data_IF_165557550302
#
_entry.id   IF_165557550302
#
_cell.length_a   1.000
_cell.length_b   1.000
_cell.length_c   1.000
_cell.angle_alpha   90.00
_cell.angle_beta   90.00
_cell.angle_gamma   90.00
#
_symmetry.space_group_name_H-M   'P 1'
#
loop_
_entity.id
_entity.type
_entity.pdbx_description
1 polymer ?
#
# COMPACT_ATOMS: atom_id res chain seq x y z
N UNK A 1 -8.96 1.94 -9.63
CA UNK A 1 -8.04 2.53 -11.13
C UNK A 1 -6.75 3.05 -11.07
N UNK A 2 -6.46 3.09 -9.77
CA UNK A 2 -4.61 3.72 -9.43
C UNK A 2 -4.08 2.57 -8.54
N UNK A 3 -3.55 1.64 -9.62
CA UNK A 3 -3.10 0.32 -9.64
C UNK A 3 -1.46 0.11 -9.35
N UNK A 4 -1.15 1.23 -10.08
CA UNK A 4 0.36 1.11 -10.19
C UNK A 4 0.61 2.17 -9.85
N UNK A 5 2.44 2.77 -10.01
CA UNK A 5 3.50 3.76 -10.20
C UNK A 5 2.66 4.69 -11.32
N UNK A 6 2.31 4.17 -12.90
CA UNK A 6 1.98 4.58 -13.91
C UNK A 6 0.83 5.12 -13.73
N UNK A 7 -0.21 4.20 -13.20
CA UNK A 7 -1.65 5.30 -12.88
C UNK A 7 -1.18 6.74 -12.30
N UNK A 8 -0.55 6.59 -11.14
CA UNK A 8 -0.51 8.01 -10.13
C UNK A 8 0.30 8.97 -11.41
N UNK A 9 1.17 8.17 -11.65
CA UNK A 9 2.17 9.83 -13.04
C UNK A 9 0.98 10.09 -14.06
N UNK A 10 -0.09 9.48 -14.27
CA UNK A 10 -0.74 9.50 -15.86
C UNK A 10 -2.36 10.02 -14.62
N UNK A 11 -2.78 10.02 -13.67
CA UNK A 11 -3.31 10.82 -13.01
C UNK A 11 -2.89 12.51 -12.21
N UNK A 12 -1.56 12.59 -11.85
CA UNK A 12 -0.84 13.50 -11.74
C UNK A 12 -0.95 14.48 -12.96
N UNK A 13 -0.31 13.94 -14.14
CA UNK A 13 -0.31 14.49 -15.52
C UNK A 13 -1.98 15.29 -15.56
N UNK A 14 -3.17 14.36 -15.45
CA UNK A 14 -4.65 14.73 -15.57
C UNK A 14 -4.89 16.26 -14.62
N UNK A 15 -4.61 16.33 -13.20
CA UNK A 15 -4.44 17.34 -12.72
C UNK A 15 -3.43 18.75 -13.11
N UNK A 16 -2.62 17.91 -13.17
CA UNK A 16 -2.24 19.10 -14.55
C UNK A 16 -2.62 19.82 -14.89
N UNK A 17 -3.29 18.95 -16.19
CA UNK A 17 -3.50 19.73 -17.85
C UNK A 17 -5.16 20.40 -16.72
N UNK A 18 -5.72 19.85 -16.07
CA UNK A 18 -7.02 20.11 -15.68
C UNK A 18 -7.19 21.09 -14.38
N UNK A 19 -5.83 22.22 -14.08
CA UNK A 19 -5.32 22.87 -12.84
C UNK A 19 -6.42 23.94 -12.91
N UNK A 20 -6.58 24.31 -13.86
CA UNK A 20 -7.62 25.45 -14.04
C UNK A 20 -9.27 25.31 -14.07
N UNK A 21 -9.45 24.11 -13.91
CA UNK A 21 -10.80 23.66 -13.76
C UNK A 21 -10.81 23.44 -12.15
N UNK A 22 -9.67 22.62 -11.73
CA UNK A 22 -9.59 21.81 -10.59
C UNK A 22 -9.22 23.08 -9.37
N UNK A 23 -8.73 23.98 -9.95
CA UNK A 23 -8.59 24.97 -8.74
C UNK A 23 -9.52 25.77 -8.01
N UNK A 24 -11.11 25.63 -8.75
CA UNK A 24 -12.36 26.59 -8.07
C UNK A 24 -12.60 25.37 -6.81
N UNK A 25 -12.68 24.35 -6.89
CA UNK A 25 -13.02 23.27 -5.96
C UNK A 25 -11.83 22.87 -5.02
N UNK A 26 -10.50 22.51 -5.19
CA UNK A 26 -9.37 22.43 -4.44
C UNK A 26 -7.86 23.09 -4.46
N UNK A 27 -8.46 24.70 -4.57
CA UNK A 27 -7.41 25.58 -4.38
C UNK A 27 -6.35 25.19 -5.54
N UNK A 28 -5.05 26.28 -5.41
CA UNK A 28 -4.61 26.12 -6.30
C UNK A 28 -3.25 25.24 -6.37
N UNK A 29 -3.61 24.25 -7.40
CA UNK A 29 -2.82 23.26 -7.93
C UNK A 29 -1.66 23.80 -8.98
N UNK A 30 -0.40 23.59 -8.39
CA UNK A 30 0.86 24.40 -8.72
C UNK A 30 1.68 23.21 -10.03
N UNK A 31 1.83 23.94 -11.06
CA UNK A 31 2.36 22.49 -11.96
C UNK A 31 4.05 22.39 -11.23
N UNK A 32 4.51 23.42 -10.34
CA UNK A 32 5.93 22.81 -10.02
C UNK A 32 5.53 21.85 -8.49
N UNK A 33 4.40 21.90 -8.22
CA UNK A 33 4.05 20.99 -7.05
C UNK A 33 4.01 19.56 -7.58
N UNK A 34 3.39 19.92 -8.61
CA UNK A 34 3.11 18.13 -9.64
C UNK A 34 4.75 17.96 -9.84
N UNK A 35 5.37 18.68 -10.99
CA UNK A 35 6.19 18.40 -11.56
C UNK A 35 7.39 17.67 -9.76
N UNK A 36 7.25 18.01 -9.15
CA UNK A 36 8.04 17.77 -7.79
C UNK A 36 7.64 16.15 -7.44
N UNK A 37 6.65 15.80 -6.94
CA UNK A 37 5.79 14.18 -7.02
C UNK A 37 6.02 13.97 -8.11
N UNK A 38 6.20 14.14 -9.63
CA UNK A 38 6.58 13.11 -10.70
C UNK A 38 8.19 13.00 -10.74
N UNK A 39 8.94 13.85 -10.05
CA UNK A 39 10.72 13.64 -10.01
C UNK A 39 10.50 12.69 -8.68
N UNK A 40 9.91 12.76 -7.45
CA UNK A 40 10.03 11.77 -6.51
C UNK A 40 9.62 10.60 -7.08
N UNK A 41 8.36 10.30 -7.68
CA UNK A 41 8.24 9.17 -8.63
C UNK A 41 9.03 8.56 -9.07
N UNK A 42 9.87 9.16 -10.22
CA UNK A 42 11.11 8.44 -11.25
C UNK A 42 12.17 8.27 -10.12
N UNK A 43 12.39 8.71 -8.88
CA UNK A 43 13.71 8.23 -8.09
C UNK A 43 12.99 6.78 -7.82
N UNK A 44 11.49 6.77 -6.78
CA UNK A 44 10.91 5.37 -6.93
C UNK A 44 11.26 4.13 -8.11
N UNK A 45 10.86 4.31 -8.71
CA UNK A 45 11.07 3.63 -10.44
C UNK A 45 12.44 3.41 -10.69
N UNK A 46 13.32 4.65 -10.29
CA UNK A 46 15.04 3.75 -10.54
C UNK A 46 15.42 2.64 -8.96
N UNK A 47 14.26 2.39 -8.05
CA UNK A 47 14.72 1.76 -6.94
C UNK A 47 13.95 0.72 -7.26
N UNK A 48 12.89 0.33 -8.10
CA UNK A 48 12.60 -0.98 -8.71
C UNK A 48 11.18 -0.67 -8.03
N UNK A 49 10.77 0.45 -7.99
CA UNK A 49 9.05 0.54 -7.26
C UNK A 49 8.01 -0.10 -7.88
N UNK A 50 8.47 -0.52 -9.60
CA UNK A 50 7.18 -1.12 -10.34
C UNK A 50 7.05 -2.42 -9.94
N UNK A 51 8.26 -3.12 -9.79
CA UNK A 51 8.04 -4.84 -8.95
C UNK A 51 7.57 -4.70 -7.52
N UNK A 52 7.24 -3.26 -7.20
CA UNK A 52 6.88 -3.34 -5.72
C UNK A 52 5.48 -3.16 -5.35
N UNK A 53 4.76 -2.23 -6.54
CA UNK A 53 3.70 -1.94 -6.29
C UNK A 53 2.62 -2.62 -7.64
N UNK A 54 1.83 -3.69 -7.31
CA UNK A 54 1.48 -4.45 -8.26
C UNK A 54 0.29 -5.05 -7.76
N UNK A 55 -0.58 -6.41 -8.23
CA UNK A 55 -1.37 -7.33 -7.66
C UNK A 55 -0.55 -8.66 -7.95
N UNK A 56 -1.01 -9.55 -6.75
CA UNK A 56 -1.91 -9.20 -5.87
C UNK A 56 -1.27 -8.42 -4.63
N UNK A 57 -2.21 -7.30 -4.00
CA UNK A 57 -1.87 -6.34 -3.29
C UNK A 57 -1.85 -7.42 -1.80
N UNK A 58 -0.27 -7.13 -1.19
CA UNK A 58 -0.34 -7.52 0.02
C UNK A 58 -1.39 -7.87 1.11
N UNK A 59 -1.89 -8.73 1.81
CA UNK A 59 -2.86 -8.99 2.52
C UNK A 59 -3.07 -8.88 4.09
N UNK A 60 -2.76 -7.67 5.01
CA UNK A 60 -2.53 -7.67 6.16
C UNK A 60 -3.41 -9.27 6.92
N UNK A 61 -4.51 -9.40 6.45
CA UNK A 61 -4.79 -10.45 7.28
C UNK A 61 -4.38 -12.02 7.22
N UNK A 62 -3.68 -12.07 5.94
CA UNK A 62 -2.72 -13.15 5.86
C UNK A 62 -1.32 -13.40 6.58
N UNK A 63 -0.94 -12.32 7.18
CA UNK A 63 0.01 -12.22 7.96
C UNK A 63 -0.29 -12.97 9.94
N UNK A 64 -1.80 -12.69 10.19
CA UNK A 64 -2.52 -13.01 10.94
C UNK A 64 -2.62 -14.47 11.28
N UNK A 65 -2.70 -15.07 10.18
CA UNK A 65 -3.15 -17.00 10.29
C UNK A 65 -2.52 -17.04 11.33
N UNK A 66 -3.17 -18.19 11.63
CA UNK A 66 -2.67 -19.34 12.53
C UNK A 66 -2.22 -20.72 11.96
N UNK A 67 -1.44 -21.72 12.30
CA UNK A 67 -1.10 -23.07 11.53
C UNK A 67 -2.56 -24.00 12.03
N UNK A 68 -2.37 -25.16 11.62
CA UNK A 68 -3.24 -26.08 11.54
C UNK A 68 -3.47 -26.48 13.39
N UNK A 69 -2.54 -26.42 14.12
CA UNK A 69 -2.45 -26.44 15.70
C UNK A 69 -3.35 -25.04 16.38
N UNK A 70 -3.43 -23.92 15.69
CA UNK A 70 -4.01 -22.91 16.16
C UNK A 70 -3.04 -21.81 16.94
N UNK A 71 -1.74 -22.31 16.10
CA UNK A 71 -0.35 -21.42 16.78
C UNK A 71 -0.23 -20.45 15.54
N UNK A 72 0.29 -18.94 16.54
CA UNK A 72 0.47 -17.98 15.35
C UNK A 72 1.36 -18.47 14.54
N UNK A 73 1.66 -17.31 13.12
CA UNK A 73 2.43 -17.44 12.66
C UNK A 73 3.59 -16.86 12.28
N UNK A 74 4.91 -17.83 12.28
CA UNK A 74 6.24 -16.56 12.09
C UNK A 74 6.60 -16.13 10.47
N UNK A 75 6.33 -14.74 10.20
CA UNK A 75 6.37 -14.01 8.92
C UNK A 75 7.52 -13.23 8.65
N UNK A 76 8.40 -14.32 7.61
CA UNK A 76 9.72 -13.19 7.40
C UNK A 76 9.73 -12.55 6.18
N UNK A 77 9.61 -11.31 6.38
CA UNK A 77 9.77 -10.49 5.05
C UNK A 77 11.04 -10.21 4.62
N UNK A 78 11.27 -10.89 3.56
CA UNK A 78 12.80 -11.41 2.75
C UNK A 78 13.42 -9.83 2.27
N UNK A 79 13.80 -9.05 3.47
CA UNK A 79 13.82 -7.04 2.20
C UNK A 79 15.23 -7.72 1.79
N UNK A 80 16.17 -8.50 1.56
CA UNK A 80 17.59 -8.63 1.04
C UNK A 80 18.03 -7.54 0.29
N UNK A 81 17.55 -7.55 -1.20
CA UNK A 81 17.43 -6.55 -2.06
C UNK A 81 16.80 -5.04 -1.50
N UNK A 82 15.36 -4.95 -0.91
CA UNK A 82 14.99 -4.16 -0.67
C UNK A 82 15.89 -2.82 0.24
N UNK A 83 16.49 -3.02 1.38
CA UNK A 83 17.48 -2.45 2.13
C UNK A 83 18.59 -1.87 1.31
N UNK A 84 18.61 -1.94 0.01
CA UNK A 84 19.65 -0.98 -1.08
C UNK A 84 18.69 -0.11 -1.22
N UNK A 85 17.18 -0.29 -1.38
CA UNK A 85 16.14 1.36 -1.73
C UNK A 85 15.51 1.39 0.06
N UNK A 86 16.55 2.45 0.70
CA UNK A 86 15.69 3.00 2.03
C UNK A 86 14.53 3.27 1.79
N UNK A 87 14.40 4.04 0.91
CA UNK A 87 12.93 4.94 0.54
C UNK A 87 11.45 4.11 -0.14
N UNK A 88 11.91 3.30 -0.71
CA UNK A 88 11.04 2.43 -0.88
C UNK A 88 11.04 1.58 0.24
N UNK A 89 11.88 0.91 1.47
CA UNK A 89 11.11 0.16 1.99
C UNK A 89 10.45 1.28 2.99
N UNK A 90 11.07 2.29 3.53
CA UNK A 90 10.18 3.01 4.36
C UNK A 90 8.68 3.33 4.15
N UNK A 91 8.26 3.71 2.57
CA UNK A 91 7.23 3.63 2.32
C UNK A 91 6.42 2.58 2.66
N UNK A 92 6.89 1.22 2.11
CA UNK A 92 6.59 0.06 2.29
C UNK A 92 5.68 -0.11 3.90
N UNK A 93 6.80 0.13 4.50
CA UNK A 93 6.34 -0.06 5.96
C UNK A 93 5.26 1.02 6.88
N UNK A 94 5.58 1.51 5.94
CA UNK A 94 4.38 2.91 6.43
C UNK A 94 3.11 2.37 5.36
N UNK A 95 2.75 2.17 4.58
CA UNK A 95 1.86 1.31 4.13
C UNK A 95 0.91 0.45 4.75
N UNK A 96 1.71 -0.27 5.05
CA UNK A 96 1.53 -1.54 5.99
C UNK A 96 1.25 -1.20 7.32
N UNK A 97 1.18 -0.39 8.23
CA UNK A 97 1.00 0.16 9.37
C UNK A 97 -0.11 0.83 9.58
N UNK A 98 -0.51 1.83 8.54
CA UNK A 98 -1.48 2.47 7.88
C UNK A 98 -2.55 1.45 7.57
N UNK A 99 -1.96 0.56 6.57
CA UNK A 99 -3.25 -0.71 6.35
C UNK A 99 -4.03 -1.76 7.65
N UNK A 100 -2.65 -1.91 8.53
CA UNK A 100 -2.89 -2.39 9.90
C UNK A 100 -4.05 -1.45 10.71
N UNK A 101 -3.96 -0.55 10.91
CA UNK A 101 -4.72 0.50 11.33
C UNK A 101 -5.94 0.44 10.99
N UNK A 102 -6.16 1.14 9.59
CA UNK A 102 -7.38 0.81 8.44
C UNK A 102 -8.25 -0.15 8.64
N UNK A 103 -7.49 -1.39 8.47
CA UNK A 103 -8.37 -2.39 8.35
C UNK A 103 -8.76 -3.28 9.86
N UNK A 104 -8.23 -3.02 10.63
CA UNK A 104 -8.29 -3.46 12.22
C UNK A 104 -9.70 -3.08 13.05
N UNK A 105 -10.45 -3.75 13.39
CA UNK A 105 -11.08 -3.35 14.23
C UNK A 105 -10.61 -2.79 15.57
N UNK A 106 -10.76 -1.66 16.57
CA UNK A 106 -10.25 -1.45 18.08
C UNK A 106 -10.66 -2.99 18.62
N UNK A 107 -9.72 -3.45 19.73
CA UNK A 107 -9.70 -4.29 20.51
C UNK A 107 -9.07 -3.91 21.67
N UNK A 108 -10.00 -4.30 23.05
CA UNK A 108 -9.54 -4.07 24.58
C UNK A 108 -8.70 -4.55 24.74
N UNK A 109 -8.40 -5.08 26.07
CA UNK A 109 -7.27 -5.82 26.28
C UNK A 109 -7.26 -7.40 26.44
N UNK A 110 -6.30 -7.50 25.33
CA UNK A 110 -6.12 -9.07 24.63
C UNK A 110 -5.09 -9.40 25.71
N UNK A 111 -5.45 -11.63 25.99
CA UNK A 111 -4.05 -11.85 26.63
C UNK A 111 -3.32 -11.98 25.28
N UNK A 112 -3.80 -11.82 24.21
CA UNK A 112 -2.18 -11.91 23.35
C UNK A 112 -2.33 -11.03 22.07
N UNK A 113 -1.38 -10.16 21.60
CA UNK A 113 -1.74 -9.63 20.26
C UNK A 113 -2.29 -10.51 19.10
N UNK A 114 -3.03 -9.32 18.46
CA UNK A 114 -3.07 -10.28 17.12
C UNK A 114 -2.27 -10.27 16.21
N UNK A 115 -1.21 -9.29 16.19
CA UNK A 115 -0.31 -9.37 15.64
C UNK A 115 1.17 -8.69 16.23
N UNK A 116 2.47 -9.26 16.07
CA UNK A 116 3.65 -8.57 16.28
C UNK A 116 4.63 -7.94 15.17
N UNK A 117 5.01 -6.97 14.98
CA UNK A 117 5.90 -6.93 13.82
C UNK A 117 6.97 -6.12 14.61
N UNK A 118 8.32 -6.93 14.23
CA UNK A 118 9.44 -6.35 13.74
C UNK A 118 10.46 -5.67 13.15
N UNK A 119 10.69 -4.41 13.65
CA UNK A 119 11.49 -3.64 12.71
C UNK A 119 12.79 -3.90 12.91
N UNK A 120 13.85 -4.57 11.90
CA UNK A 120 14.93 -4.51 11.87
C UNK A 120 15.65 -3.54 11.14
N UNK A 121 16.71 -2.86 11.48
CA UNK A 121 17.26 -1.58 11.11
C UNK A 121 16.04 -0.50 10.58
N UNK A 122 15.55 -0.48 12.38
CA UNK A 122 14.53 0.69 12.35
C UNK A 122 14.74 1.94 11.70
N UNK A 123 16.71 1.99 11.93
CA UNK A 123 16.77 3.56 11.22
C UNK A 123 16.36 3.87 10.18
N UNK A 124 16.60 2.80 9.25
CA UNK A 124 16.04 2.93 8.03
C UNK A 124 14.64 3.77 7.51
N UNK A 125 13.71 3.81 8.69
CA UNK A 125 12.12 4.29 8.82
C UNK A 125 12.37 6.19 8.94
N UNK A 126 13.46 6.42 9.95
CA UNK A 126 13.61 7.61 10.15
C UNK A 126 14.75 8.30 9.34
N UNK A 127 15.95 7.86 9.43
CA UNK A 127 16.84 8.46 8.30
C UNK A 127 16.54 9.42 6.96
N UNK A 128 16.90 10.65 7.36
CA UNK A 128 16.08 11.89 6.39
C UNK A 128 14.80 11.64 5.90
N UNK A 129 13.91 11.18 7.03
CA UNK A 129 12.36 11.17 6.95
C UNK A 129 11.85 12.68 7.50
N UNK A 130 11.52 13.15 6.09
CA UNK A 130 10.63 14.70 6.88
C UNK A 130 9.81 15.15 8.13
N UNK A 131 9.89 15.85 8.33
CA UNK A 131 9.22 15.96 9.98
C UNK A 131 7.69 15.49 9.87
N UNK A 132 6.33 15.57 8.54
CA UNK A 132 5.73 15.34 8.09
C UNK A 132 5.02 13.59 8.08
N UNK A 133 6.19 13.08 7.71
CA UNK A 133 6.20 11.61 7.38
C UNK A 133 6.61 10.64 8.79
N UNK A 134 7.54 11.27 9.58
CA UNK A 134 8.18 11.21 11.38
C UNK A 134 6.53 11.67 12.13
N UNK A 135 6.12 12.42 12.12
CA UNK A 135 4.30 12.21 12.76
C UNK A 135 3.67 11.75 12.54
N UNK A 136 3.68 11.04 10.94
CA UNK A 136 2.50 10.16 10.87
C UNK A 136 2.75 8.83 11.57
N UNK A 137 4.13 8.45 11.42
CA UNK A 137 4.74 7.22 11.80
C UNK A 137 4.84 6.89 13.35
N UNK A 138 4.44 8.42 14.23
CA UNK A 138 4.53 8.29 15.48
C UNK A 138 2.76 8.17 15.88
N UNK A 139 2.17 9.21 15.25
CA UNK A 139 0.63 8.63 14.84
C UNK A 139 0.41 7.03 14.79
N UNK A 140 0.73 6.45 13.63
CA UNK A 140 0.46 5.67 13.37
C UNK A 140 0.83 3.94 14.38
N UNK A 141 2.17 4.33 15.13
CA UNK A 141 2.53 3.46 16.16
C UNK A 141 1.87 3.55 17.58
N UNK A 142 1.14 4.50 17.69
CA UNK A 142 0.45 5.22 18.88
C UNK A 142 -0.93 4.34 18.52
N UNK A 143 -1.70 4.63 17.50
CA UNK A 143 -2.46 4.13 17.04
C UNK A 143 -3.17 2.26 16.91
N UNK A 144 -2.35 2.10 16.35
CA UNK A 144 -1.75 0.46 15.94
C UNK A 144 -2.10 -0.51 17.22
N UNK A 145 -1.74 0.37 18.36
CA UNK A 145 -1.95 -0.66 19.75
C UNK A 145 -3.24 -0.87 20.20
N UNK A 146 -4.53 0.21 19.95
CA UNK A 146 -5.52 0.03 20.35
C UNK A 146 -6.33 -1.22 19.18
N UNK A 147 -5.52 -1.46 17.95
CA UNK A 147 -6.05 -2.53 17.45
C UNK A 147 -5.48 -4.44 17.63
N UNK A 148 -4.22 -4.06 18.50
CA UNK A 148 -3.68 -5.93 18.94
C UNK A 148 -2.54 -5.59 18.31
N UNK A 149 -1.90 -4.27 17.68
CA UNK A 149 -0.85 -4.92 17.38
C UNK A 149 0.61 -4.48 18.11
N UNK A 150 1.28 -5.52 17.89
CA UNK A 150 2.50 -4.61 18.91
C UNK A 150 3.58 -4.11 18.15
N UNK A 151 4.46 -2.79 18.13
CA UNK A 151 5.64 -3.02 17.51
C UNK A 151 6.35 -2.92 17.69
N UNK A 152 7.59 -3.25 17.34
CA UNK A 152 8.94 -3.60 17.95
C UNK A 152 9.89 -2.80 17.33
N UNK A 153 10.65 -2.14 17.62
CA UNK A 153 12.30 -1.18 16.58
C UNK A 153 13.30 -1.90 17.12
N UNK A 154 14.33 -2.56 16.27
CA UNK A 154 15.24 -3.15 16.33
C UNK A 154 16.34 -1.94 16.28
N UNK A 155 17.23 -1.71 16.46
CA UNK A 155 18.55 -1.12 15.89
C UNK A 155 19.30 -0.85 16.97
N UNK A 156 21.05 -1.35 15.66
CA UNK A 156 22.50 -1.22 17.10
C UNK A 156 22.34 0.20 17.46
N UNK A 157 21.75 1.50 17.50
CA UNK A 157 21.94 2.87 18.32
C UNK A 157 20.36 3.20 18.61
N UNK A 158 20.36 3.45 19.56
CA UNK A 158 19.18 4.22 20.02
C UNK A 158 18.98 5.43 19.57
N UNK A 159 19.83 6.30 19.46
CA UNK A 159 19.89 7.86 18.71
C UNK A 159 19.19 7.57 17.23
N UNK A 160 19.44 6.72 16.56
CA UNK A 160 18.44 6.65 15.35
C UNK A 160 16.88 6.57 15.64
N UNK A 161 16.38 6.49 16.59
CA UNK A 161 15.37 6.73 16.67
C UNK A 161 14.73 7.29 17.24
N UNK A 162 13.93 8.41 16.96
CA UNK A 162 13.07 9.88 17.31
C UNK A 162 13.03 9.61 18.69
N UNK A 163 13.25 10.55 19.30
CA UNK A 163 12.59 10.61 21.05
C UNK A 163 11.06 10.39 21.50
N UNK A 164 10.46 11.55 20.40
CA UNK A 164 8.82 11.03 20.68
C UNK A 164 8.60 9.80 19.78
N UNK A 165 9.47 8.95 19.13
CA UNK A 165 9.27 7.49 19.14
C UNK A 165 9.27 6.82 19.84
N UNK A 166 10.64 7.25 20.46
CA UNK A 166 11.29 6.42 21.85
C UNK A 166 9.76 6.41 22.63
N UNK A 167 9.59 7.55 23.13
CA UNK A 167 8.57 7.73 24.46
C UNK A 167 7.20 6.62 24.46
N UNK A 168 7.03 6.77 23.29
CA UNK A 168 6.06 5.53 22.75
C UNK A 168 5.63 4.61 23.23
N UNK A 169 7.16 3.68 23.26
CA UNK A 169 7.51 2.24 23.50
C UNK A 169 8.12 1.86 24.64
N UNK A 170 7.06 1.19 25.23
CA UNK A 170 6.71 1.33 26.40
C UNK A 170 7.83 0.09 27.04
N UNK A 171 8.11 -1.33 26.20
CA UNK A 171 9.15 -2.39 26.56
C UNK A 171 10.30 -2.29 26.00
N UNK A 172 11.22 -2.28 26.99
CA UNK A 172 13.27 -2.13 26.40
C UNK A 172 13.79 -3.26 26.40
N UNK A 173 14.80 -3.79 25.54
CA UNK A 173 15.72 -4.76 25.55
C UNK A 173 16.62 -4.22 25.34
N UNK A 174 18.10 -3.91 25.68
CA UNK A 174 19.12 -3.28 25.50
C UNK A 174 20.16 -4.17 25.85
N UNK A 175 20.46 -4.34 24.67
CA UNK A 175 21.96 -5.00 24.35
C UNK A 175 23.10 -4.67 24.83
N UNK A 176 24.65 -4.95 24.78
CA UNK A 176 25.99 -4.53 25.09
C UNK A 176 26.36 -2.89 23.84
N UNK A 177 26.38 -1.99 24.52
CA UNK A 177 26.72 -0.68 23.77
C UNK A 177 28.59 -0.32 23.89
N UNK A 178 29.15 -0.77 22.89
CA UNK A 178 30.72 -0.11 23.21
C UNK A 178 30.60 1.20 23.12
N UNK A 179 31.18 2.03 23.92
CA UNK A 179 31.44 3.42 24.26
C UNK A 179 32.47 3.38 23.96
N UNK A 180 33.13 3.80 22.56
CA UNK A 180 34.28 4.07 22.10
C UNK A 180 34.56 5.55 21.82
N UNK A 181 33.68 6.28 21.61
CA UNK A 181 33.53 7.58 20.82
C UNK A 181 33.14 8.58 21.80
N UNK A 182 32.59 10.00 22.00
CA UNK A 182 32.20 10.27 22.59
C UNK A 182 30.05 10.61 21.68
N UNK A 183 29.74 10.03 20.72
CA UNK A 183 28.77 9.51 20.20
C UNK A 183 28.10 8.51 21.04
N UNK A 184 28.92 7.58 21.02
CA UNK A 184 28.60 6.23 21.59
C UNK A 184 28.22 6.36 22.97
N UNK A 185 28.89 7.32 23.91
CA UNK A 185 28.84 7.37 25.56
C UNK A 185 27.64 8.32 25.63
N UNK A 186 27.11 9.40 24.56
CA UNK A 186 25.88 9.82 24.48
C UNK A 186 24.89 8.57 24.38
N UNK A 187 25.23 7.93 23.28
CA UNK A 187 23.94 6.93 23.01
C UNK A 187 23.84 5.59 24.22
N UNK A 188 25.00 5.59 25.11
CA UNK A 188 24.95 4.93 26.16
C UNK A 188 24.02 5.25 27.78
N UNK A 189 24.24 6.88 27.52
CA UNK A 189 23.47 7.59 28.11
C UNK A 189 21.68 7.81 27.96
N UNK A 190 21.65 8.26 26.54
CA UNK A 190 20.32 7.88 26.50
C UNK A 190 19.71 6.81 26.54
N UNK A 191 20.38 5.24 26.01
CA UNK A 191 19.34 4.26 26.57
C UNK A 191 19.11 4.17 27.94
N UNK A 192 20.09 4.22 28.92
CA UNK A 192 20.17 4.31 30.45
C UNK A 192 19.09 4.98 30.69
N UNK A 193 19.03 6.53 30.21
CA UNK A 193 17.96 7.41 30.80
C UNK A 193 16.39 7.39 29.91
N UNK A 194 16.29 6.33 29.00
CA UNK A 194 14.44 5.70 28.42
C UNK A 194 14.62 4.45 29.23
N UNK A 195 14.93 4.16 29.84
CA UNK A 195 14.76 2.83 30.83
C UNK A 195 14.73 3.04 32.56
N UNK A 196 13.81 2.26 32.85
CA UNK A 196 12.88 2.57 34.15
C UNK A 196 13.87 2.15 35.19
N UNK A 197 14.66 3.37 36.47
CA UNK A 197 15.73 3.10 37.33
C UNK A 197 15.42 1.77 38.02
N UNK A 198 16.46 1.05 38.75
CA UNK A 198 16.65 0.20 39.67
C UNK A 198 17.51 0.86 40.65
N UNK A 199 17.25 1.07 41.60
CA UNK A 199 18.21 1.45 43.22
C UNK A 199 19.23 0.89 43.04
N UNK A 200 19.57 -0.87 42.98
CA UNK A 200 20.27 -2.29 42.91
C UNK A 200 21.47 -2.21 41.82
N UNK A 201 21.01 -1.14 40.76
CA UNK A 201 21.63 -1.13 39.66
C UNK A 201 22.01 -0.16 39.03
N UNK A 202 23.60 0.44 38.56
CA UNK A 202 23.69 1.51 37.43
C UNK A 202 23.86 1.01 36.25
N UNK A 203 22.19 1.69 35.73
CA UNK A 203 22.03 0.90 34.24
C UNK A 203 23.35 1.66 33.16
N UNK A 204 23.52 2.84 33.34
CA UNK A 204 24.81 3.65 32.49
C UNK A 204 25.74 2.56 32.67
N UNK A 205 26.56 2.20 33.91
CA UNK A 205 27.74 1.44 33.78
C UNK A 205 27.54 0.27 33.57
N UNK A 206 26.57 -0.32 33.76
CA UNK A 206 25.91 -1.74 33.34
C UNK A 206 25.73 -1.92 31.75
N UNK A 207 25.40 -0.90 30.70
CA UNK A 207 25.32 -1.10 29.36
C UNK A 207 26.70 -1.41 28.82
N UNK A 208 27.25 -1.10 29.62
CA UNK A 208 28.87 -1.02 29.00
C UNK A 208 29.87 -2.60 29.52
N UNK A 209 29.45 -3.09 29.84
CA UNK A 209 29.47 -4.29 31.11
C UNK A 209 29.00 -5.60 30.79
N UNK A 210 27.85 -5.56 29.83
CA UNK A 210 27.15 -6.43 29.64
C UNK A 210 28.14 -7.48 28.40
N UNK A 211 28.33 -8.75 28.39
CA UNK A 211 28.95 -9.84 27.62
C UNK A 211 27.63 -10.47 27.08
N UNK A 212 28.23 -11.14 26.09
CA UNK A 212 27.89 -12.04 25.18
C UNK A 212 26.38 -12.91 25.87
N UNK A 213 25.18 -12.91 25.28
CA UNK A 213 24.38 -13.21 25.51
C UNK A 213 23.23 -12.50 27.14
N UNK A 214 23.59 -11.51 27.38
CA UNK A 214 23.46 -10.73 28.34
C UNK A 214 22.24 -9.34 27.84
N UNK A 215 21.36 -9.20 28.40
CA UNK A 215 20.78 -7.61 28.33
C UNK A 215 20.18 -6.88 29.60
N UNK A 216 20.49 -5.65 29.30
CA UNK A 216 19.14 -5.19 30.46
C UNK A 216 17.36 -4.95 29.99
N UNK A 217 16.95 -5.63 30.95
CA UNK A 217 15.47 -5.69 30.28
C UNK A 217 14.38 -4.93 31.43
N UNK A 218 13.85 -4.11 30.51
CA UNK A 218 12.44 -3.32 31.58
C UNK A 218 10.83 -3.57 30.70
N UNK A 219 10.17 -4.34 31.25
CA UNK A 219 8.93 -4.90 30.23
C UNK A 219 7.68 -3.67 31.33
N UNK A 220 6.97 -4.39 30.56
CA UNK A 220 5.55 -3.46 31.15
C UNK A 220 5.24 -4.85 31.86
N UNK A 221 4.39 -3.84 33.21
CA UNK A 221 3.61 -4.95 34.06
C UNK A 221 2.21 -5.17 33.30
N UNK A 222 1.21 -5.74 34.16
CA UNK A 222 -0.27 -5.84 33.66
C UNK A 222 -0.86 -4.75 33.35
N UNK A 223 -1.03 -3.41 34.10
CA UNK A 223 -1.29 -1.92 34.45
C UNK A 223 -0.64 -0.97 33.38
N UNK A 224 0.31 -1.85 32.22
CA UNK A 224 1.16 -0.99 31.08
C UNK A 224 2.20 -0.16 31.78
N UNK A 225 2.68 -0.47 32.74
CA UNK A 225 3.81 0.38 33.77
C UNK A 225 4.86 -0.45 33.49
N UNK A 226 6.19 0.45 33.30
CA UNK A 226 7.17 -0.11 33.11
C UNK A 226 7.61 -0.78 34.23
N UNK A 227 7.93 -1.63 33.84
CA UNK A 227 9.26 -2.56 35.32
C UNK A 227 10.55 -2.22 35.72
N UNK A 228 11.01 -2.30 36.69
CA UNK A 228 12.30 -1.82 37.54
C UNK A 228 13.17 -2.45 36.44
N UNK A 229 14.54 -1.71 35.41
CA UNK A 229 15.30 -2.69 34.97
C UNK A 229 15.98 -3.30 35.44
N UNK A 230 16.07 -4.89 35.14
CA UNK A 230 16.99 -5.90 35.41
C UNK A 230 18.06 -6.57 34.20
N UNK A 231 19.28 -7.26 35.21
CA UNK A 231 20.22 -7.63 34.21
C UNK A 231 19.54 -9.24 33.98
N UNK A 232 19.96 -9.60 32.80
CA UNK A 232 18.85 -10.83 32.23
C UNK A 232 19.92 -11.95 31.44
N UNK A 233 19.92 -12.95 31.23
CA UNK A 233 20.67 -13.29 30.16
C UNK A 233 19.20 -13.62 29.33
N UNK A 234 19.72 -13.78 27.53
CA UNK A 234 18.82 -14.51 26.93
C UNK A 234 19.10 -15.89 26.47
N UNK A 235 18.01 -16.28 26.38
CA UNK A 235 18.01 -17.70 25.87
C UNK A 235 18.24 -17.65 24.32
N UNK A 236 19.52 -18.33 23.92
CA UNK A 236 19.91 -18.54 22.48
C UNK A 236 18.84 -19.25 21.87
N UNK A 237 18.90 -18.80 20.43
CA UNK A 237 17.60 -19.33 19.85
C UNK A 237 17.59 -20.89 19.48
N UNK A 238 17.14 -21.85 19.37
CA UNK A 238 16.60 -22.87 19.06
C UNK A 238 16.57 -23.08 17.24
N UNK A 239 17.51 -22.32 16.72
CA UNK A 239 17.46 -22.09 15.46
C UNK A 239 18.57 -22.14 14.47
N UNK A 240 19.22 -22.33 13.26
CA UNK A 240 20.13 -22.32 12.22
C UNK A 240 20.72 -21.41 12.69
N UNK A 241 22.10 -21.25 13.28
CA UNK A 241 22.71 -19.80 12.79
C UNK A 241 23.66 -19.52 11.31
N UNK A 242 22.58 -18.51 10.93
CA UNK A 242 22.86 -18.18 8.91
C UNK A 242 21.94 -18.46 8.56
N UNK A 243 21.56 -17.91 7.36
CA UNK A 243 20.34 -17.83 6.48
C UNK A 243 19.81 -19.12 6.03
N UNK A 244 18.64 -18.85 5.78
CA UNK A 244 18.38 -20.57 4.80
C UNK A 244 18.48 -20.22 3.60
N UNK A 245 18.67 -21.82 2.87
CA UNK A 245 19.46 -21.88 1.70
C UNK A 245 18.30 -21.73 0.51
N UNK A 246 18.08 -21.36 -0.55
CA UNK A 246 17.56 -21.02 -1.38
C UNK A 246 16.50 -22.10 -1.41
N UNK A 247 16.77 -23.46 -1.54
CA UNK A 247 15.99 -24.70 -2.16
C UNK A 247 15.34 -24.85 -0.68
N UNK A 248 15.43 -24.67 0.63
CA UNK A 248 14.53 -24.24 1.96
C UNK A 248 13.67 -23.91 1.81
N UNK A 249 13.98 -22.41 1.10
CA UNK A 249 13.11 -21.27 1.09
C UNK A 249 12.25 -21.51 -0.06
N UNK A 250 12.28 -21.86 -1.37
CA UNK A 250 11.36 -22.33 -2.23
C UNK A 250 10.61 -24.08 -1.70
N UNK A 251 10.71 -24.09 -1.23
CA UNK A 251 10.21 -25.65 -0.13
C UNK A 251 9.18 -25.26 0.17
N UNK A 252 9.41 -24.18 1.40
CA UNK A 252 8.45 -23.16 2.38
C UNK A 252 7.40 -22.36 1.58
N UNK A 253 8.12 -21.97 0.53
CA UNK A 253 7.17 -21.16 -0.27
C UNK A 253 5.62 -21.83 -1.12
N UNK A 254 6.24 -23.39 -1.65
CA UNK A 254 5.61 -23.93 -2.93
C UNK A 254 4.84 -24.71 -1.59
N UNK A 255 5.00 -25.11 -0.22
CA UNK A 255 4.05 -25.69 0.95
C UNK A 255 3.30 -24.71 1.13
N UNK A 256 3.31 -22.77 1.07
CA UNK A 256 2.26 -22.02 1.55
C UNK A 256 0.92 -22.35 0.67
N UNK A 257 0.03 -22.15 1.72
CA UNK A 257 -1.36 -21.70 1.25
C UNK A 257 -1.55 -20.78 0.24
N UNK A 258 -0.77 -19.60 0.44
CA UNK A 258 -0.41 -18.56 -0.30
C UNK A 258 0.19 -18.43 -1.26
N UNK A 259 0.76 -19.49 -1.87
CA UNK A 259 1.58 -19.88 -3.00
C UNK A 259 0.83 -19.08 -4.32
N UNK A 260 -0.85 -19.91 -4.22
CA UNK A 260 -1.65 -19.55 -5.27
C UNK A 260 -2.11 -18.19 -5.25
N UNK A 261 -2.24 -17.39 -4.26
CA UNK A 261 -2.42 -16.22 -4.30
C UNK A 261 -1.22 -15.09 -4.76
N UNK A 262 -0.48 -15.23 -4.37
CA UNK A 262 1.05 -14.32 -4.50
C UNK A 262 1.50 -14.42 -5.56
N UNK A 263 2.12 -15.99 -6.60
CA UNK A 263 2.98 -16.47 -7.35
C UNK A 263 2.41 -15.83 -8.49
N UNK A 264 0.99 -15.29 -9.32
CA UNK A 264 1.25 -14.91 -10.24
C UNK A 264 0.90 -13.33 -10.12
N UNK A 265 1.55 -12.48 -10.56
CA UNK A 265 1.15 -11.38 -11.12
C UNK A 265 -0.08 -11.14 -11.53
N UNK A 266 -0.79 -9.58 -11.04
CA UNK A 266 -2.21 -9.49 -12.46
C UNK A 266 -2.32 -8.39 -12.35
N UNK A 267 -2.30 -8.21 -14.05
CA UNK A 267 -2.04 -6.97 -14.49
C UNK A 267 -3.55 -6.91 -15.55
N UNK A 268 -4.01 -5.54 -14.45
CA UNK A 268 -5.38 -5.43 -14.62
C UNK A 268 -5.35 -4.19 -15.73
N UNK A 269 -6.28 -3.71 -16.57
CA UNK A 269 -6.28 -2.81 -17.31
C UNK A 269 -6.74 -1.35 -16.51
N UNK A 270 -5.27 -0.47 -17.01
CA UNK A 270 -4.86 0.18 -15.86
C UNK A 270 -5.60 1.80 -15.89
N UNK A 271 -5.70 2.63 -14.73
CA UNK A 271 -6.20 4.35 -15.08
C UNK A 271 -5.36 4.34 -16.38
N UNK A 272 -4.26 4.59 -16.41
CA UNK A 272 -3.13 5.29 -17.84
C UNK A 272 -4.07 4.67 -18.82
N UNK A 273 -4.57 3.35 -19.18
CA UNK A 273 -4.46 2.89 -20.11
C UNK A 273 -6.55 3.77 -20.60
N UNK A 274 -6.99 3.60 -19.80
CA UNK A 274 -8.28 3.95 -19.61
C UNK A 274 -8.27 6.00 -19.75
N UNK A 275 -7.82 6.22 -19.40
CA UNK A 275 -7.18 7.52 -20.01
C UNK A 275 -6.52 8.10 -20.81
N UNK A 276 -5.45 7.17 -21.42
CA UNK A 276 -4.97 7.07 -22.82
C UNK A 276 -6.15 6.42 -24.12
N UNK A 277 -7.12 5.86 -23.98
CA UNK A 277 -7.99 5.34 -24.60
C UNK A 277 -9.03 6.65 -24.32
N UNK A 278 -9.30 7.42 -23.44
CA UNK A 278 -9.97 8.98 -23.65
C UNK A 278 -9.35 9.56 -24.50
N UNK A 279 -8.16 9.93 -24.32
CA UNK A 279 -7.58 10.85 -25.12
C UNK A 279 -7.34 10.60 -26.64
N UNK A 280 -7.39 8.96 -26.92
CA UNK A 280 -7.86 8.71 -28.08
C UNK A 280 -8.63 8.59 -29.22
N UNK A 281 -9.71 8.97 -28.02
CA UNK A 281 -11.00 9.04 -28.71
C UNK A 281 -10.98 10.41 -29.67
N UNK A 282 -11.17 10.61 -30.83
CA UNK A 282 -11.47 12.11 -31.42
C UNK A 282 -12.80 12.70 -31.16
N UNK A 283 -12.76 13.68 -30.50
CA UNK A 283 -13.83 14.61 -30.37
C UNK A 283 -14.95 14.59 -31.18
N UNK A 284 -16.05 13.95 -31.64
CA UNK A 284 -16.46 13.82 -32.40
C UNK A 284 -16.96 15.27 -33.40
N UNK A 285 -16.96 15.83 -34.26
CA UNK A 285 -17.64 17.01 -34.80
C UNK A 285 -18.80 17.28 -34.34
N UNK A 286 -18.63 18.42 -33.73
CA UNK A 286 -20.01 18.91 -33.63
C UNK A 286 -20.63 19.41 -34.93
N UNK A 287 -21.67 18.82 -35.33
CA UNK A 287 -21.90 18.85 -36.77
C UNK A 287 -21.90 20.36 -37.55
N UNK A 288 -21.12 20.03 -38.72
CA UNK A 288 -21.03 20.91 -39.73
C UNK A 288 -22.34 20.82 -40.48
N UNK A 289 -23.03 21.79 -39.99
CA UNK A 289 -24.54 21.95 -41.51
C UNK A 289 -23.63 21.68 -42.79
N UNK A 290 -24.07 20.52 -43.53
CA UNK A 290 -23.77 21.11 -44.93
C UNK A 290 -25.41 21.65 -45.55
N UNK A 291 -25.53 22.35 -46.50
CA UNK A 291 -25.87 22.72 -47.35
C UNK A 291 -25.65 22.00 -48.74
N UNK A 292 -26.38 21.28 -49.16
CA UNK A 292 -25.78 20.24 -50.59
C UNK A 292 -26.73 21.50 -51.83
N UNK A 293 -25.58 21.61 -53.02
CA UNK A 293 -26.23 22.06 -54.13
C UNK A 293 -25.40 20.91 -54.74
N UNK A 294 -25.86 20.10 -56.07
CA UNK A 294 -25.45 18.80 -56.49
C UNK A 294 -24.34 18.87 -57.78
N UNK A 295 -24.15 17.65 -58.30
CA UNK A 295 -24.59 17.85 -59.49
C UNK A 295 -23.57 16.31 -59.77
N UNK A 296 -24.23 15.57 -60.50
CA UNK A 296 -23.61 14.20 -61.59
C UNK A 296 -23.57 14.53 -62.61
N UNK A 297 -22.31 13.89 -63.28
CA UNK A 297 -22.83 12.90 -63.91
C UNK A 297 -21.93 11.19 -64.15
N UNK A 298 -22.92 10.05 -63.83
CA UNK A 298 -22.32 9.04 -64.89
C UNK A 298 -20.84 8.34 -64.98
N UNK A 299 -21.17 6.54 -65.14
CA UNK A 299 -20.50 5.60 -66.17
C UNK A 299 -19.87 4.51 -65.15
N UNK A 300 -20.38 3.56 -65.10
CA UNK A 300 -20.12 2.50 -65.57
C UNK A 300 -19.08 1.12 -65.12
N UNK A 301 -20.15 -0.14 -65.54
CA UNK A 301 -19.36 -1.35 -65.28
C UNK A 301 -18.12 -1.83 -64.93
N UNK A 302 -18.21 -2.60 -63.70
CA UNK A 302 -17.69 -4.02 -63.61
C UNK A 302 -17.58 -4.64 -62.18
N UNK A 303 -18.08 -6.15 -62.30
CA UNK A 303 -17.70 -7.07 -61.43
C UNK A 303 -18.11 -7.31 -60.02
N UNK A 304 -19.89 -8.47 -60.66
CA UNK A 304 -20.07 -9.33 -59.65
C UNK A 304 -19.16 -10.29 -58.64
N UNK A 305 -19.16 -10.01 -57.15
CA UNK A 305 -19.65 -11.28 -56.21
C UNK A 305 -19.74 -10.37 -55.01
N UNK A 306 -19.94 -9.10 -54.91
CA UNK A 306 -20.21 -8.53 -53.47
C UNK A 306 -21.26 -8.12 -53.64
N UNK A 307 -21.81 -7.76 -54.39
CA UNK A 307 -24.16 -7.13 -54.57
C UNK A 307 -24.86 -8.13 -54.06
N UNK A 308 -24.66 -9.62 -53.71
CA UNK A 308 -25.16 -10.58 -52.86
C UNK A 308 -25.25 -10.85 -51.50
N UNK A 309 -24.24 -10.44 -51.30
CA UNK A 309 -24.03 -10.34 -49.88
C UNK A 309 -24.08 -9.21 -48.65
N UNK A 310 -24.15 -7.78 -49.37
CA UNK A 310 -25.33 -6.31 -49.02
C UNK A 310 -26.39 -6.59 -48.65
N UNK A 311 -27.62 -7.33 -49.65
CA UNK A 311 -28.50 -7.39 -49.81
C UNK A 311 -29.38 -8.10 -48.66
N UNK A 312 -28.59 -9.42 -48.00
CA UNK A 312 -28.64 -10.07 -46.92
C UNK A 312 -28.43 -9.35 -45.84
N UNK A 313 -27.98 -7.98 -45.31
CA UNK A 313 -27.33 -7.42 -44.24
C UNK A 313 -28.40 -5.54 -44.21
N UNK A 314 -28.41 -5.64 -45.68
CA UNK A 314 -28.99 -3.72 -45.82
C UNK A 314 -30.38 -3.64 -46.30
N UNK A 315 -31.07 -4.71 -46.50
CA UNK A 315 -32.78 -4.87 -47.13
C UNK A 315 -32.84 -3.87 -48.34
N UNK A 316 -33.28 -4.96 -49.24
CA UNK A 316 -34.15 -4.21 -50.92
C UNK A 316 -35.36 -3.45 -50.84
N UNK A 317 -34.98 -2.65 -52.17
CA UNK A 317 -36.48 -2.22 -52.11
C UNK A 317 -37.03 -2.46 -53.41
N UNK A 318 -38.34 -3.37 -53.70
CA UNK A 318 -38.56 -3.44 -54.79
C UNK A 318 -39.76 -2.62 -56.35
N UNK A 319 -39.64 -3.07 -57.07
CA UNK A 319 -39.97 -2.17 -57.95
C UNK A 319 -41.63 -1.35 -57.93
N UNK A 320 -42.08 -1.10 -56.88
CA UNK A 320 -43.33 -0.65 -56.57
C UNK A 320 -43.31 0.28 -55.07
N UNK A 321 -42.21 0.48 -54.49
CA UNK A 321 -42.06 1.39 -53.39
C UNK A 321 -42.66 0.68 -52.11
N UNK A 322 -42.03 -0.89 -51.97
CA UNK A 322 -42.38 -1.24 -50.82
C UNK A 322 -40.99 -1.60 -49.87
N UNK A 323 -40.50 -0.85 -48.95
CA UNK A 323 -39.55 -1.49 -48.06
C UNK A 323 -40.03 -2.57 -47.32
N UNK A 324 -39.12 -3.48 -47.30
CA UNK A 324 -38.78 -4.43 -46.11
C UNK A 324 -37.64 -4.26 -45.29
N UNK A 325 -37.88 -4.07 -44.11
CA UNK A 325 -36.67 -4.46 -43.57
C UNK A 325 -35.89 -5.88 -42.94
N UNK A 326 -34.65 -5.55 -43.29
CA UNK A 326 -33.94 -6.62 -42.91
C UNK A 326 -33.52 -6.87 -41.21
N UNK A 327 -33.21 -8.46 -40.85
CA UNK A 327 -33.22 -8.66 -39.56
C UNK A 327 -31.80 -8.40 -38.79
N UNK A 328 -31.46 -7.28 -38.38
CA UNK A 328 -30.36 -6.90 -37.28
C UNK A 328 -30.70 -5.59 -36.51
N UNK A 329 -32.03 -6.22 -35.72
CA UNK A 329 -32.44 -5.07 -34.99
C UNK A 329 -32.95 -5.71 -33.76
N UNK A 330 -32.92 -6.56 -33.12
CA UNK A 330 -33.63 -7.32 -32.27
C UNK A 330 -32.63 -7.98 -31.26
N UNK A 331 -31.41 -8.13 -31.11
CA UNK A 331 -30.87 -8.20 -29.83
C UNK A 331 -29.89 -7.78 -29.03
N UNK A 332 -30.23 -6.38 -29.39
CA UNK A 332 -29.55 -5.11 -28.26
C UNK A 332 -30.03 -4.89 -27.85
N UNK A 333 -31.48 -4.71 -27.18
CA UNK A 333 -31.89 -3.86 -26.56
C UNK A 333 -32.77 -4.37 -25.55
N UNK A 334 -32.53 -5.70 -24.57
CA UNK A 334 -33.50 -6.21 -23.61
C UNK A 334 -32.70 -6.68 -22.53
N UNK A 335 -31.53 -6.76 -22.24
CA UNK A 335 -30.72 -6.89 -21.52
C UNK A 335 -30.11 -5.31 -20.29
N UNK A 336 -30.48 -4.65 -20.53
CA UNK A 336 -30.33 -3.35 -19.42
C UNK A 336 -31.06 -2.50 -18.50
N UNK A 337 -32.43 -3.70 -18.47
CA UNK A 337 -33.27 -2.45 -17.08
C UNK A 337 -33.90 -3.84 -15.93
N UNK A 338 -32.44 -4.78 -15.40
CA UNK A 338 -33.34 -4.94 -14.10
C UNK A 338 -31.91 -4.93 -13.51
N UNK A 339 -31.21 -4.62 -13.76
CA UNK A 339 -29.31 -4.21 -13.12
C UNK A 339 -29.35 -2.62 -12.21
N UNK A 340 -30.72 -1.61 -12.22
CA UNK A 340 -30.86 -0.25 -12.13
C UNK A 340 -31.09 -0.30 -10.13
N UNK A 341 -31.84 -1.45 -9.85
CA UNK A 341 -32.34 -1.18 -8.31
C UNK A 341 -32.11 -1.55 -7.43
N UNK A 342 -30.64 -2.04 -7.47
CA UNK A 342 -30.19 -2.29 -5.91
C UNK A 342 -28.89 -1.76 -5.86
N UNK A 343 -28.06 -1.16 -6.42
CA UNK A 343 -27.12 -0.37 -6.44
C UNK A 343 -27.19 1.29 -6.03
N UNK A 344 -28.10 1.64 -5.26
CA UNK A 344 -28.62 2.88 -5.02
C UNK A 344 -29.03 3.14 -3.68
N UNK A 345 -29.19 2.14 -2.73
CA UNK A 345 -29.36 2.32 -1.17
C UNK A 345 -28.07 1.86 -0.10
N UNK A 346 -27.03 1.64 -0.75
CA UNK A 346 -25.44 1.29 -0.10
C UNK A 346 -24.78 2.52 0.51
N UNK A 347 -24.96 3.69 -0.15
CA UNK A 347 -24.08 4.84 -0.01
C UNK A 347 -24.43 5.85 0.11
N UNK A 348 -25.42 6.50 0.42
CA UNK A 348 -26.11 7.83 0.88
C UNK A 348 -26.88 7.58 2.11
N UNK A 349 -26.61 6.55 2.70
CA UNK A 349 -27.13 6.34 3.83
C UNK A 349 -26.50 6.52 5.60
N UNK A 350 -24.91 7.07 5.37
CA UNK A 350 -24.15 6.84 6.44
C UNK A 350 -23.25 8.47 6.44
N UNK A 351 -24.00 9.70 6.02
CA UNK A 351 -23.97 10.77 6.22
C UNK A 351 -24.45 11.97 6.62
N UNK A 352 -25.37 11.10 7.36
CA UNK A 352 -26.53 12.39 7.36
C UNK A 352 -27.29 11.99 8.93
N UNK A 353 -26.73 12.79 9.62
CA UNK A 353 -26.49 12.11 12.01
C UNK A 353 -27.86 12.11 12.17
N UNK A 354 -28.14 10.94 13.10
CA UNK A 354 -28.85 10.85 14.12
C UNK A 354 -28.57 11.92 15.37
N UNK A 355 -29.35 12.96 15.56
CA UNK A 355 -29.58 14.03 16.75
C UNK A 355 -31.24 13.63 17.38
N UNK A 356 -30.77 12.97 18.32
CA UNK A 356 -32.15 12.75 19.18
C UNK A 356 -33.61 12.57 19.02
N UNK A 357 -33.77 11.53 19.94
CA UNK A 357 -34.84 11.60 20.71
C UNK A 357 -35.88 10.31 21.33
N UNK A 358 -35.62 9.74 22.62
CA UNK A 358 -36.38 9.87 22.93
C UNK A 358 -35.36 8.92 24.86
#
# INVERSE_FOLDING_TARGET
>A
LLLDLKDLRAMLQNVADRSAELKTRYGNVSSASVGAIQRGLLALESQGAEKFFGEPMLDVADLMRTDAQGRGMVNVLAADKLMQAPRLYAIFLLWLLADLYEKLPEVGDMDQPKLVFFFDEAHLLFNDAPPALLNKIEQVVRLVRSKGVGVYFVTQNPLDIPDTVLGQLGNRVQHALRAFTPRDQKAVKTAAQTMRPNPGLDIEAAITELGVGEALVSLLDPKGRPMPTERAFIVPPASRIGPATDAERQSLRQGSPLASKYETAIDRESAYEVLAGRAAKPAAPAGAGQNESGQAPAGDSGGGLMGSLNDVLFGSTGPRGGKRDGIVQTMAKSTVRSIARELTRGILGSLLGSKGRR
#
